data_IF_282302319472
#
_entry.id   IF_282302319472
#
_cell.length_a   1.000
_cell.length_b   1.000
_cell.length_c   1.000
_cell.angle_alpha   90.00
_cell.angle_beta   90.00
_cell.angle_gamma   90.00
#
_symmetry.space_group_name_H-M   'P 1'
#
loop_
_entity.id
_entity.type
_entity.pdbx_description
1 polymer ?
#
# COMPACT_ATOMS: atom_id res chain seq x y z
N UNK A 1 -6.59 7.48 1.22
CA UNK A 1 -5.75 6.58 2.14
C UNK A 1 -5.85 6.23 3.87
N UNK A 2 -6.07 8.00 4.01
CA UNK A 2 -5.89 8.34 5.45
C UNK A 2 -7.59 7.74 5.89
N UNK A 3 -8.62 7.43 5.28
CA UNK A 3 -9.87 6.50 5.45
C UNK A 3 -9.72 5.42 6.11
N UNK A 4 -8.42 4.69 6.09
CA UNK A 4 -8.44 2.97 5.73
C UNK A 4 -6.95 2.65 6.40
N UNK A 5 -6.17 3.66 6.09
CA UNK A 5 -4.88 3.28 6.65
C UNK A 5 -4.10 4.43 8.02
N UNK A 6 -3.36 4.05 8.50
CA UNK A 6 -2.56 4.57 9.85
C UNK A 6 -0.97 4.57 9.07
N UNK A 7 -0.48 5.70 9.69
CA UNK A 7 0.61 5.74 9.84
C UNK A 7 1.78 5.26 10.53
N UNK A 8 1.38 4.65 12.00
CA UNK A 8 2.05 4.62 13.27
C UNK A 8 1.95 2.85 12.92
N UNK A 9 3.25 2.42 13.56
CA UNK A 9 3.44 0.97 13.76
C UNK A 9 2.28 0.19 14.78
N UNK A 10 2.17 -0.89 13.97
CA UNK A 10 0.76 -1.75 14.66
C UNK A 10 -0.64 -1.07 14.37
N UNK A 11 -0.91 0.15 14.04
CA UNK A 11 -2.22 0.91 14.03
C UNK A 11 -2.96 0.19 13.29
N UNK A 12 -3.51 -0.55 12.95
CA UNK A 12 -4.04 -1.09 11.78
C UNK A 12 -5.62 -0.25 11.85
N UNK A 13 -6.05 -0.46 11.12
CA UNK A 13 -7.74 -0.08 11.12
C UNK A 13 -8.24 -1.35 10.00
N UNK A 14 -8.99 -0.65 8.97
CA UNK A 14 -9.84 -0.82 7.66
C UNK A 14 -9.07 -1.32 6.87
N UNK A 15 -7.65 -0.88 6.68
CA UNK A 15 -6.37 -1.29 6.04
C UNK A 15 -4.83 -1.65 7.21
N UNK A 16 -4.77 -2.13 6.52
CA UNK A 16 -2.58 -2.13 7.27
C UNK A 16 -2.38 -0.77 7.74
N UNK A 17 -1.60 -0.85 9.07
CA UNK A 17 -0.59 0.48 9.24
C UNK A 17 0.13 0.49 7.90
N UNK A 18 0.68 1.89 7.56
CA UNK A 18 1.66 2.29 6.45
C UNK A 18 2.88 2.53 7.47
N UNK A 19 3.39 2.00 8.42
CA UNK A 19 4.49 2.43 9.32
C UNK A 19 5.82 1.73 8.45
N UNK A 20 6.75 2.60 7.87
CA UNK A 20 8.09 2.16 6.74
C UNK A 20 7.63 1.31 5.77
N UNK A 21 6.37 1.91 5.06
CA UNK A 21 5.90 1.02 4.01
C UNK A 21 6.99 1.12 3.14
N UNK A 22 7.56 2.19 2.43
CA UNK A 22 8.74 1.61 1.41
C UNK A 22 9.82 1.38 2.00
N UNK A 23 10.04 0.06 0.93
CA UNK A 23 10.85 -1.03 1.10
C UNK A 23 10.58 -1.82 2.15
N UNK A 24 9.67 -2.09 2.66
CA UNK A 24 8.60 -2.93 3.71
C UNK A 24 8.32 -4.16 2.75
N UNK A 25 8.12 -5.27 3.15
CA UNK A 25 7.60 -6.68 2.64
C UNK A 25 6.64 -6.49 2.64
N UNK A 26 5.83 -6.82 1.59
CA UNK A 26 4.51 -6.88 1.02
C UNK A 26 4.05 -7.79 1.76
N UNK A 27 2.36 -7.12 2.42
CA UNK A 27 2.07 -8.16 3.73
C UNK A 27 2.56 -8.24 4.53
N UNK A 28 2.96 -7.35 5.16
CA UNK A 28 4.21 -8.01 6.20
C UNK A 28 3.55 -7.38 8.00
N UNK A 29 2.26 -6.40 7.59
CA UNK A 29 1.76 -6.16 8.83
C UNK A 29 1.18 -6.90 9.68
N UNK A 30 1.55 -7.20 11.48
CA UNK A 30 0.79 -8.48 11.98
C UNK A 30 -0.33 -7.99 12.41
N UNK A 31 -1.03 -8.86 12.55
CA UNK A 31 -2.40 -8.65 13.09
C UNK A 31 -3.51 -8.35 11.85
N UNK A 32 -3.22 -8.01 10.32
CA UNK A 32 -3.94 -7.94 9.68
C UNK A 32 -3.97 -8.95 8.47
N UNK A 33 -5.40 -9.32 8.62
CA UNK A 33 -5.71 -10.21 7.23
C UNK A 33 -5.97 -9.41 5.86
N UNK A 34 -4.91 -9.90 5.03
CA UNK A 34 -4.37 -9.55 3.55
C UNK A 34 -5.06 -10.52 2.68
N UNK A 35 -5.57 -10.22 1.34
CA UNK A 35 -5.93 -10.87 0.80
C UNK A 35 -4.92 -11.80 -0.32
N UNK A 36 -4.84 -13.07 -0.38
CA UNK A 36 -4.20 -13.71 -1.35
C UNK A 36 -3.41 -13.12 -2.67
N UNK A 37 -4.06 -12.98 -3.16
CA UNK A 37 -3.96 -12.30 -4.29
C UNK A 37 -2.96 -10.95 -4.19
N UNK A 38 -2.24 -10.03 -2.60
CA UNK A 38 -1.45 -9.05 -2.47
C UNK A 38 -0.37 -9.58 -2.03
N UNK A 39 -0.59 -11.05 -1.82
CA UNK A 39 0.44 -11.70 -0.74
C UNK A 39 1.38 -12.46 -2.20
N UNK A 40 0.61 -12.79 -3.46
CA UNK A 40 1.11 -13.70 -4.47
C UNK A 40 2.04 -12.45 -5.45
N UNK A 41 2.03 -11.10 -5.47
CA UNK A 41 1.99 -10.23 -6.53
C UNK A 41 3.11 -9.47 -6.47
N UNK A 42 3.98 -9.18 -4.81
CA UNK A 42 5.11 -8.37 -4.93
C UNK A 42 6.05 -9.05 -3.58
N UNK A 43 7.00 -8.98 -3.55
CA UNK A 43 8.12 -8.93 -2.36
C UNK A 43 7.87 -7.72 -1.50
N UNK A 44 8.57 -6.74 -2.29
CA UNK A 44 8.58 -5.70 -0.93
C UNK A 44 8.25 -4.75 -1.44
N UNK A 45 7.79 -3.63 -0.85
CA UNK A 45 7.03 -2.35 -1.25
C UNK A 45 8.22 -1.43 -2.06
N UNK A 46 8.69 -1.56 -2.74
CA UNK A 46 9.75 -0.24 -3.96
C UNK A 46 8.70 0.36 -4.31
N UNK A 47 9.72 1.42 -4.72
CA UNK A 47 9.10 2.76 -5.17
C UNK A 47 8.18 2.51 -6.56
N UNK A 48 9.15 1.63 -7.07
CA UNK A 48 8.26 1.00 -8.44
C UNK A 48 6.98 -0.04 -8.15
N UNK A 49 7.02 -0.78 -6.87
CA UNK A 49 6.22 -1.67 -6.95
C UNK A 49 4.74 -0.74 -6.69
N UNK A 50 4.92 0.41 -5.66
CA UNK A 50 3.82 1.19 -5.30
C UNK A 50 3.73 1.99 -6.04
N UNK A 51 4.23 2.61 -7.11
CA UNK A 51 4.01 2.81 -8.28
C UNK A 51 3.14 2.28 -9.35
N UNK A 52 2.87 1.09 -9.46
CA UNK A 52 2.37 0.22 -10.36
C UNK A 52 0.69 0.03 -9.32
N UNK A 53 0.83 -0.13 -7.84
CA UNK A 53 0.14 -0.78 -7.27
C UNK A 53 -0.94 0.26 -7.18
N UNK A 54 -0.28 1.66 -6.88
CA UNK A 54 -1.73 2.63 -6.52
C UNK A 54 -2.24 3.57 -7.85
N UNK A 55 -1.71 2.84 -9.05
CA UNK A 55 -1.99 3.24 -10.39
C UNK A 55 -3.38 2.96 -10.69
N UNK A 56 -3.66 1.01 -10.35
CA UNK A 56 -4.77 0.59 -10.20
C UNK A 56 -4.81 -1.09 -9.77
N UNK A 57 -4.80 -0.53 -8.27
CA UNK A 57 -4.74 -2.14 -7.34
C UNK A 57 -5.60 -3.31 -7.61
N UNK A 58 -6.76 -3.46 -8.29
CA UNK A 58 -7.48 -4.40 -8.79
C UNK A 58 -6.55 -5.48 -9.90
N UNK A 59 -5.72 -4.04 -10.67
CA UNK A 59 -5.25 -5.01 -11.85
C UNK A 59 -3.98 -5.49 -11.32
N UNK A 60 -3.61 -4.89 -10.43
CA UNK A 60 -1.85 -4.88 -10.22
C UNK A 60 -1.98 -6.14 -8.87
N UNK A 61 -2.99 -6.45 -7.98
CA UNK A 61 -3.62 -7.53 -7.27
C UNK A 61 -5.17 -7.95 -7.41
N UNK A 62 -5.45 -9.01 -8.49
CA UNK A 62 -6.64 -9.46 -8.80
C UNK A 62 -7.23 -9.80 -7.40
N UNK A 63 -8.28 -9.23 -7.28
CA UNK A 63 -8.51 -9.98 -5.78
C UNK A 63 -8.28 -9.35 -4.64
N UNK A 64 -7.97 -8.56 -4.79
CA UNK A 64 -7.09 -7.33 -3.59
C UNK A 64 -8.62 -6.70 -2.83
N UNK A 65 -8.54 -6.97 -1.28
CA UNK A 65 -9.79 -6.63 -0.76
C UNK A 65 -9.65 -5.01 -0.41
N UNK A 66 -8.79 -4.21 -1.30
CA UNK A 66 -8.71 -3.03 -0.93
C UNK A 66 -9.83 -1.84 -2.07
N UNK A 67 -10.74 -1.49 -1.53
CA UNK A 67 -12.13 -1.03 -2.69
C UNK A 67 -11.36 0.10 -3.13
N UNK A 68 -9.93 0.59 -4.01
CA UNK A 68 -10.05 2.31 -4.42
C UNK A 68 -9.42 1.57 -5.99
N UNK A 69 -9.75 2.62 -6.60
CA UNK A 69 -9.77 2.45 -7.98
C UNK A 69 -8.67 2.83 -9.01
N UNK A 70 -7.53 3.76 -7.64
CA UNK A 70 -6.28 3.78 -8.16
C UNK A 70 -6.23 5.40 -8.39
N UNK A 71 -4.79 5.82 -8.91
CA UNK A 71 -4.55 7.29 -9.54
C UNK A 71 -3.69 7.03 -10.85
N UNK A 72 -4.58 7.60 -11.43
CA UNK A 72 -4.17 7.55 -12.75
C UNK A 72 -2.74 8.47 -13.31
N UNK A 73 -3.06 9.77 -12.43
CA UNK A 73 -2.28 10.24 -12.91
C UNK A 73 -0.67 9.80 -11.77
N UNK A 74 0.57 10.47 -13.36
CA UNK A 74 1.63 9.92 -12.35
C UNK A 74 2.21 10.69 -11.43
N UNK A 75 2.00 12.11 -11.58
CA UNK A 75 1.86 13.36 -10.60
C UNK A 75 1.36 13.30 -8.90
N UNK A 76 0.42 12.55 -8.93
CA UNK A 76 -0.80 12.21 -7.92
C UNK A 76 0.28 10.95 -7.08
N UNK A 77 0.38 10.06 -8.04
CA UNK A 77 1.22 8.87 -7.39
C UNK A 77 2.68 9.56 -6.63
N UNK A 78 3.44 10.06 -7.63
CA UNK A 78 4.74 10.58 -6.80
C UNK A 78 4.62 11.19 -5.70
N UNK A 79 3.41 12.15 -6.11
CA UNK A 79 3.19 12.71 -4.29
C UNK A 79 3.13 11.94 -3.43
N UNK A 80 1.92 11.10 -3.20
CA UNK A 80 1.59 9.86 -2.52
C UNK A 80 2.87 9.38 -2.21
N UNK A 81 3.90 8.60 -2.82
CA UNK A 81 5.05 7.63 -2.28
C UNK A 81 6.00 8.59 -1.73
N UNK A 82 5.89 10.19 -2.22
CA UNK A 82 7.16 10.91 -1.58
C UNK A 82 6.14 11.01 0.02
N UNK A 83 5.31 11.24 -0.01
CA UNK A 83 4.85 11.44 1.54
C UNK A 83 5.02 10.38 2.29
N UNK A 84 4.54 9.28 2.14
CA UNK A 84 4.70 8.22 2.30
C UNK A 84 6.47 7.75 3.12
N UNK A 85 7.72 7.97 2.15
CA UNK A 85 9.02 8.47 2.68
C UNK A 85 8.75 8.92 3.59
N UNK A 86 8.80 9.99 3.80
CA UNK A 86 8.33 11.06 4.50
C UNK A 86 8.11 10.69 6.19
N UNK A 87 6.75 10.57 5.50
CA UNK A 87 5.63 10.54 7.23
C UNK A 87 5.75 9.05 7.66
N UNK A 88 5.80 8.36 6.79
CA UNK A 88 5.49 6.77 7.24
C UNK A 88 6.65 6.07 7.97
N UNK A 89 7.85 7.10 8.22
CA UNK A 89 8.78 6.29 8.83
C UNK A 89 9.02 5.98 10.34
#
# INVERSE_FOLDING_TARGET
CKACHKLEDGANGTGPHLYQVVDRDVAAADGYGYSGALIEVADVWTIENLNGFLENPKSYAPGTKMGFAGLKKIQDRANVIAYLVEAAQ
#
